data_IF_265534826360
#
_entry.id   IF_265534826360
#
_cell.length_a   1.000
_cell.length_b   1.000
_cell.length_c   1.000
_cell.angle_alpha   90.00
_cell.angle_beta   90.00
_cell.angle_gamma   90.00
#
_symmetry.space_group_name_H-M   'P 1'
#
loop_
_entity.id
_entity.type
_entity.pdbx_description
1 polymer ?
#
# COMPACT_ATOMS: atom_id res chain seq x y z
N UNK A 1 -4.49 -25.43 -2.05
CA UNK A 1 -5.10 -24.92 -0.83
C UNK A 1 -4.58 -23.88 0.14
N UNK A 2 -4.84 -23.21 0.10
CA UNK A 2 -4.41 -22.23 1.14
C UNK A 2 -4.21 -23.35 2.65
N UNK A 3 -3.16 -22.86 3.37
CA UNK A 3 -2.57 -23.63 4.79
C UNK A 3 -3.10 -22.36 5.93
N UNK A 4 -3.47 -21.45 4.98
CA UNK A 4 -3.25 -19.89 5.71
C UNK A 4 -5.34 -19.58 5.94
N UNK A 5 -6.19 -19.38 7.00
CA UNK A 5 -6.92 -19.29 7.43
C UNK A 5 -7.56 -17.74 6.77
N UNK A 6 -8.35 -17.06 6.39
CA UNK A 6 -9.49 -15.75 6.68
C UNK A 6 -8.62 -15.01 7.71
N UNK A 7 -8.42 -15.46 9.00
CA UNK A 7 -7.79 -14.36 9.73
C UNK A 7 -6.39 -14.21 9.71
N UNK A 8 -5.66 -15.01 9.55
CA UNK A 8 -4.51 -14.85 8.98
C UNK A 8 -4.37 -13.69 7.78
N UNK A 9 -5.53 -13.60 7.03
CA UNK A 9 -5.22 -12.66 5.95
C UNK A 9 -5.20 -10.95 6.42
N UNK A 10 -6.36 -11.01 7.29
CA UNK A 10 -6.70 -9.86 7.79
C UNK A 10 -5.29 -9.16 8.79
N UNK A 11 -5.11 -10.54 9.67
CA UNK A 11 -4.47 -10.13 10.55
C UNK A 11 -2.59 -9.71 9.38
N UNK A 12 -2.68 -9.95 8.67
CA UNK A 12 -1.96 -9.83 7.50
C UNK A 12 -1.56 -8.25 7.15
N UNK A 13 -2.83 -7.67 6.95
CA UNK A 13 -3.57 -6.57 6.28
C UNK A 13 -3.25 -5.53 7.29
N UNK A 14 -3.69 -5.81 8.90
CA UNK A 14 -3.85 -5.05 9.89
C UNK A 14 -2.24 -4.95 10.13
N UNK A 15 -1.22 -6.12 10.07
CA UNK A 15 0.70 -5.58 10.58
C UNK A 15 0.79 -4.79 9.63
N UNK A 16 0.79 -4.58 7.83
CA UNK A 16 1.26 -3.98 6.85
C UNK A 16 0.56 -2.59 7.00
N UNK A 17 -0.59 -2.38 7.40
CA UNK A 17 -0.75 -1.30 7.85
C UNK A 17 -0.68 -0.07 9.33
N UNK A 18 -0.13 -1.59 10.82
CA UNK A 18 0.74 -0.53 11.51
C UNK A 18 2.31 -0.56 10.92
N UNK A 19 2.48 -1.27 10.50
CA UNK A 19 4.01 -1.01 9.79
C UNK A 19 4.29 0.59 9.10
N UNK A 20 3.13 1.20 8.07
CA UNK A 20 3.20 1.92 7.61
C UNK A 20 2.60 3.65 8.47
N UNK A 21 2.09 3.01 9.59
CA UNK A 21 1.73 3.97 10.64
C UNK A 21 2.80 4.21 11.81
N UNK A 22 3.40 3.12 11.92
CA UNK A 22 4.65 3.41 12.73
C UNK A 22 5.86 3.68 12.10
N UNK A 23 6.03 4.28 10.77
CA UNK A 23 6.84 4.89 10.39
C UNK A 23 8.03 3.68 9.95
N UNK A 24 7.27 1.96 9.72
CA UNK A 24 8.83 0.79 10.00
C UNK A 24 8.79 0.58 8.51
N UNK A 25 9.43 1.23 7.86
CA UNK A 25 9.22 1.61 6.20
C UNK A 25 10.43 0.25 5.76
N UNK A 26 11.26 -0.43 7.07
CA UNK A 26 11.87 -1.77 5.93
C UNK A 26 11.09 -2.80 6.23
N UNK A 27 10.43 -2.89 7.43
CA UNK A 27 9.34 -3.53 7.76
C UNK A 27 8.13 -4.20 6.80
N UNK A 28 8.21 -2.90 6.51
CA UNK A 28 6.72 -2.73 5.25
C UNK A 28 7.66 -3.08 3.89
N UNK A 29 8.58 -2.41 3.49
CA UNK A 29 9.30 -3.00 2.36
C UNK A 29 9.80 -4.43 2.25
N UNK A 30 9.90 -5.35 3.17
CA UNK A 30 10.21 -6.52 3.27
C UNK A 30 9.00 -7.63 3.63
N UNK A 31 7.46 -7.17 3.43
CA UNK A 31 6.52 -7.73 2.87
C UNK A 31 6.72 -7.78 1.64
N UNK A 32 6.99 -7.27 0.41
CA UNK A 32 6.89 -7.71 -1.03
C UNK A 32 7.83 -8.36 -1.16
N UNK A 33 7.05 -9.15 -2.39
CA UNK A 33 8.53 -9.98 -2.87
C UNK A 33 9.36 -9.28 -3.90
N UNK A 34 10.52 -10.29 -4.08
CA UNK A 34 11.31 -9.15 -5.17
C UNK A 34 11.11 -8.84 -6.46
N UNK A 35 10.25 -9.36 -6.71
CA UNK A 35 10.19 -8.97 -8.20
C UNK A 35 7.70 -8.50 -8.00
N UNK A 36 8.20 -7.78 -6.85
CA UNK A 36 7.07 -7.04 -6.06
C UNK A 36 6.81 -6.12 -7.24
N UNK A 37 5.30 -5.29 -7.05
CA UNK A 37 4.61 -3.87 -7.92
C UNK A 37 3.82 -3.39 -6.78
N UNK A 38 3.36 -1.84 -6.68
CA UNK A 38 3.16 -1.08 -6.08
C UNK A 38 2.69 -0.07 -6.83
N UNK A 39 1.04 0.20 -6.82
CA UNK A 39 0.68 1.13 -7.72
C UNK A 39 -0.60 1.57 -7.09
N UNK A 40 -0.33 3.16 -7.47
CA UNK A 40 -1.88 4.16 -7.25
C UNK A 40 -2.29 4.92 -8.95
N UNK A 41 -2.95 4.35 -9.28
CA UNK A 41 -3.58 4.85 -10.38
C UNK A 41 -4.37 6.50 -10.45
N UNK A 42 -4.05 7.61 -11.15
CA UNK A 42 -5.03 8.64 -11.43
C UNK A 42 -6.24 8.69 -12.33
N UNK A 43 -6.58 7.80 -12.40
CA UNK A 43 -8.02 7.37 -13.13
C UNK A 43 -8.75 6.18 -12.45
N UNK A 44 -10.06 6.57 -12.50
CA UNK A 44 -11.05 5.83 -12.26
C UNK A 44 -11.04 4.82 -13.51
N UNK A 45 -11.07 3.16 -12.55
CA UNK A 45 -10.99 2.19 -13.89
C UNK A 45 -9.80 1.85 -14.31
N UNK A 46 -8.68 2.48 -13.95
CA UNK A 46 -7.79 2.41 -15.16
C UNK A 46 -7.41 0.96 -14.60
N UNK A 47 -6.79 0.03 -15.69
CA UNK A 47 -6.03 -0.98 -15.17
C UNK A 47 -5.06 -1.59 -15.87
N UNK A 48 -4.29 -0.61 -16.86
CA UNK A 48 -3.27 -1.07 -16.54
C UNK A 48 -1.79 0.05 -16.37
N UNK A 49 -0.99 0.31 -16.03
CA UNK A 49 -0.26 1.06 -15.65
C UNK A 49 0.89 1.74 -16.32
N UNK A 50 0.95 1.07 -17.44
CA UNK A 50 1.75 1.60 -19.13
C UNK A 50 0.63 2.90 -19.80
N UNK A 51 -0.59 2.59 -19.15
CA UNK A 51 -1.56 3.50 -20.34
C UNK A 51 -1.73 4.54 -20.76
N UNK A 52 -1.42 5.10 -18.99
CA UNK A 52 -1.47 6.46 -18.58
C UNK A 52 -0.70 6.97 -17.33
N UNK A 53 0.35 7.74 -17.17
CA UNK A 53 0.68 8.06 -15.70
C UNK A 53 0.09 7.66 -14.23
N UNK A 54 0.83 7.44 -13.51
CA UNK A 54 0.25 6.96 -12.15
C UNK A 54 0.87 7.85 -11.44
N UNK A 55 0.32 8.50 -9.93
CA UNK A 55 0.58 8.64 -8.83
C UNK A 55 1.49 7.68 -8.45
N UNK A 56 1.81 7.05 -8.23
CA UNK A 56 2.55 5.69 -7.99
C UNK A 56 2.76 4.64 -8.56
N UNK A 57 3.68 4.24 -9.03
CA UNK A 57 3.90 2.76 -10.02
C UNK A 57 5.36 2.46 -9.45
N UNK A 58 5.58 1.73 -8.62
CA UNK A 58 6.83 1.43 -7.91
C UNK A 58 7.18 -0.23 -8.12
N UNK A 59 8.18 -0.58 -9.01
CA UNK A 59 9.23 -2.03 -8.57
C UNK A 59 9.74 -2.11 -7.67
N UNK A 60 10.06 -3.31 -7.08
CA UNK A 60 10.73 -3.66 -6.14
C UNK A 60 12.12 -2.73 -6.21
N UNK A 61 13.11 -2.00 -6.56
CA UNK A 61 14.04 -1.13 -6.64
C UNK A 61 13.59 0.06 -6.27
N UNK A 62 12.76 0.59 -6.98
CA UNK A 62 11.86 1.83 -6.82
C UNK A 62 11.43 2.54 -5.63
N UNK A 63 10.35 1.03 -4.98
CA UNK A 63 10.16 0.88 -3.90
C UNK A 63 11.22 1.00 -2.62
N UNK A 64 12.10 0.41 -2.44
CA UNK A 64 13.68 0.64 -1.98
C UNK A 64 14.09 1.62 -2.25
N UNK A 65 14.64 2.87 -2.70
CA UNK A 65 14.70 4.05 -2.97
C UNK A 65 13.35 4.91 -2.55
N UNK A 66 12.38 4.79 -2.31
CA UNK A 66 11.64 4.80 -1.91
C UNK A 66 11.49 5.26 -0.26
N UNK A 67 11.46 4.05 0.33
CA UNK A 67 12.08 3.86 1.68
C UNK A 67 13.23 4.07 1.89
N UNK A 68 14.38 4.49 1.26
CA UNK A 68 15.88 4.90 1.69
C UNK A 68 15.42 6.51 1.89
N UNK A 69 14.41 6.80 0.94
CA UNK A 69 14.49 8.35 1.07
C UNK A 69 13.17 8.93 2.18
N UNK A 70 12.72 8.08 2.89
CA UNK A 70 11.07 8.78 3.85
C UNK A 70 12.31 8.42 4.89
N UNK A 71 13.71 6.87 4.83
CA UNK A 71 14.25 6.90 6.26
C UNK A 71 15.38 8.01 6.53
N UNK A 72 15.91 8.49 5.64
CA UNK A 72 16.91 9.88 5.70
C UNK A 72 16.43 11.10 6.52
N UNK A 73 15.20 11.47 6.38
CA UNK A 73 14.62 11.94 7.26
C UNK A 73 15.06 13.57 6.50
N UNK A 74 15.25 14.10 5.04
CA UNK A 74 16.00 14.65 4.37
C UNK A 74 15.17 15.59 3.32
N UNK A 75 14.06 14.38 2.99
CA UNK A 75 13.52 14.69 2.12
C UNK A 75 13.07 15.64 2.56
N UNK A 76 12.51 17.34 1.80
CA UNK A 76 11.83 18.42 2.42
C UNK A 76 11.03 18.19 2.47
N UNK A 77 9.69 17.36 1.68
CA UNK A 77 8.31 17.15 1.43
C UNK A 77 7.64 16.32 2.83
N UNK A 78 9.03 15.93 3.81
CA UNK A 78 8.42 14.98 4.63
C UNK A 78 9.34 15.62 6.16
N UNK A 79 9.38 17.25 6.27
CA UNK A 79 10.21 17.72 7.15
C UNK A 79 8.99 18.91 7.40
N UNK A 80 7.48 18.75 8.61
CA UNK A 80 7.90 17.82 9.71
C UNK A 80 7.35 16.87 8.71
N UNK A 81 7.39 15.38 9.74
CA UNK A 81 7.01 14.12 8.94
C UNK A 81 5.36 14.07 9.00
N UNK A 82 4.97 13.33 8.35
CA UNK A 82 3.22 12.66 8.28
C UNK A 82 3.03 11.92 9.52
N UNK A 83 1.92 12.21 10.17
CA UNK A 83 1.32 11.08 11.08
C UNK A 83 0.36 10.51 10.20
N UNK A 84 0.21 9.55 10.60
CA UNK A 84 -0.82 8.41 9.50
C UNK A 84 -1.95 7.81 10.56
N UNK A 85 -3.13 7.08 10.41
CA UNK A 85 -3.92 6.43 11.01
C UNK A 85 -4.36 5.95 9.78
N UNK A 86 -4.57 4.22 9.95
CA UNK A 86 -5.44 3.57 8.85
C UNK A 86 -6.20 2.80 9.45
N UNK A 87 -7.46 2.31 9.09
CA UNK A 87 -8.37 1.65 9.32
C UNK A 87 -8.39 0.62 7.87
N UNK A 88 -8.30 -0.85 7.89
CA UNK A 88 -8.74 -1.47 7.20
C UNK A 88 -9.72 -2.17 7.34
N UNK A 89 -10.67 -2.82 6.53
CA UNK A 89 -11.98 -3.17 6.87
C UNK A 89 -12.55 -3.97 5.20
N UNK A 90 -13.68 -4.43 4.89
CA UNK A 90 -14.11 -5.39 3.99
C UNK A 90 -13.07 -6.42 3.20
N UNK A 91 -12.71 -6.97 3.63
CA UNK A 91 -11.75 -7.81 3.69
C UNK A 91 -12.54 -9.19 2.59
N UNK A 92 -12.36 -9.28 1.37
CA UNK A 92 -12.66 -10.62 1.06
C UNK A 92 -11.94 -10.77 -0.48
N UNK A 93 -11.81 -12.16 0.04
CA UNK A 93 -11.01 -13.54 -1.16
C UNK A 93 -11.95 -12.93 -2.65
N UNK A 94 -10.94 -12.30 -3.54
CA UNK A 94 -11.77 -12.57 -4.58
C UNK A 94 -11.36 -13.43 -5.67
N UNK A 95 -10.15 -13.75 -5.51
CA UNK A 95 -9.43 -14.42 -7.02
C UNK A 95 -8.57 -15.43 -6.16
N UNK A 96 -8.33 -16.47 -6.70
CA UNK A 96 -6.94 -17.16 -6.58
C UNK A 96 -6.65 -17.61 -7.87
N UNK A 97 -5.02 -17.68 -8.37
CA UNK A 97 -4.83 -17.83 -9.75
C UNK A 97 -3.35 -18.30 -9.60
N UNK A 98 -2.66 -18.98 -9.72
CA UNK A 98 -1.14 -19.63 -9.85
C UNK A 98 -0.43 -19.40 -8.42
N UNK A 99 -1.64 -19.65 -7.07
CA UNK A 99 -0.91 -19.73 -5.93
C UNK A 99 -1.11 -17.83 -5.42
N UNK A 100 -1.31 -17.21 -6.29
CA UNK A 100 -1.60 -15.98 -5.76
C UNK A 100 -3.02 -15.66 -5.50
N UNK A 101 -3.70 -15.07 -4.17
CA UNK A 101 -4.97 -14.86 -3.95
C UNK A 101 -5.11 -12.92 -3.83
N UNK A 102 -6.54 -12.92 -4.75
CA UNK A 102 -6.71 -11.39 -4.91
C UNK A 102 -7.32 -10.69 -3.82
N UNK A 103 -6.46 -10.37 -2.70
CA UNK A 103 -7.46 -9.90 -1.91
C UNK A 103 -8.22 -8.05 -2.12
N UNK A 104 -9.56 -8.14 -1.61
CA UNK A 104 -9.97 -6.88 -1.80
C UNK A 104 -9.97 -6.16 -0.37
N UNK A 105 -9.62 -5.25 -0.23
CA UNK A 105 -10.44 -4.67 1.29
C UNK A 105 -10.92 -3.09 0.75
N UNK A 106 -10.96 -2.57 1.74
CA UNK A 106 -11.47 -0.87 1.92
C UNK A 106 -11.02 -0.56 2.68
N UNK A 107 -9.93 0.72 2.79
CA UNK A 107 -9.21 1.63 3.63
C UNK A 107 -10.09 2.91 4.04
N UNK A 108 -9.56 3.69 5.39
CA UNK A 108 -9.30 5.17 5.27
C UNK A 108 -8.16 5.57 6.29
N UNK A 109 -7.69 6.74 5.74
CA UNK A 109 -6.11 7.22 6.38
C UNK A 109 -6.57 8.41 6.77
N UNK A 110 -5.99 8.71 7.29
CA UNK A 110 -6.10 10.38 8.04
C UNK A 110 -4.75 10.83 8.63
N UNK A 111 -4.27 11.63 7.96
CA UNK A 111 -2.62 11.81 7.45
C UNK A 111 -2.90 13.49 8.21
N UNK A 112 -2.13 13.78 9.01
CA UNK A 112 -1.65 15.02 9.36
C UNK A 112 -0.10 15.45 9.29
N UNK A 113 -0.17 16.43 8.96
CA UNK A 113 1.09 17.70 8.93
C UNK A 113 0.62 18.81 8.61
N UNK A 114 1.43 19.82 8.94
CA UNK A 114 1.90 21.12 8.95
C UNK A 114 0.54 21.85 9.72
N UNK A 115 -0.31 21.18 10.64
CA UNK A 115 -1.40 21.99 11.37
C UNK A 115 -2.72 21.39 10.45
N UNK A 116 -2.61 20.47 8.93
CA UNK A 116 -3.27 20.23 8.14
C UNK A 116 -3.72 18.67 8.64
N UNK A 117 -4.95 18.44 8.54
CA UNK A 117 -5.40 17.06 8.26
C UNK A 117 -6.16 16.87 7.29
N UNK A 118 -5.70 15.15 6.15
CA UNK A 118 -6.59 15.20 5.33
C UNK A 118 -6.87 13.73 5.30
N UNK A 119 -7.62 13.33 5.06
CA UNK A 119 -8.93 12.00 4.65
C UNK A 119 -8.64 11.06 3.25
N UNK A 120 -7.80 10.46 3.34
CA UNK A 120 -7.68 9.50 2.01
C UNK A 120 -8.53 7.96 2.34
N UNK A 121 -9.05 7.63 1.05
CA UNK A 121 -9.75 6.44 1.23
C UNK A 121 -10.07 5.91 0.11
N UNK A 122 -10.70 4.40 0.28
CA UNK A 122 -10.39 3.69 -1.14
C UNK A 122 -10.59 1.88 -1.39
N UNK A 123 -10.34 1.37 -2.13
CA UNK A 123 -10.30 0.06 -2.15
C UNK A 123 -8.66 0.07 -2.61
N UNK A 124 -8.29 -1.07 -1.80
CA UNK A 124 -6.99 -2.03 -1.72
C UNK A 124 -7.33 -3.33 -2.21
N UNK A 125 -6.56 -3.64 -3.42
CA UNK A 125 -6.14 -5.04 -4.06
C UNK A 125 -4.76 -5.20 -3.46
N UNK A 126 -4.54 -6.41 -3.27
CA UNK A 126 -3.54 -7.08 -2.79
C UNK A 126 -3.27 -8.45 -3.69
N UNK A 127 -2.53 -8.87 -4.35
CA UNK A 127 -2.07 -10.33 -4.68
C UNK A 127 -0.83 -10.45 -3.31
N UNK A 128 -1.68 -11.71 -2.83
CA UNK A 128 -0.64 -12.26 -1.24
C UNK A 128 -0.46 -13.91 -2.07
N UNK A 129 1.08 -14.44 -1.66
CA UNK A 129 1.46 -15.85 -2.10
C UNK A 129 1.53 -16.07 -0.86
N UNK A 130 1.68 -17.35 -0.61
CA UNK A 130 1.67 -17.80 0.84
C UNK A 130 3.53 -17.99 0.77
N UNK A 131 4.11 -17.75 1.79
CA UNK A 131 5.60 -17.63 2.32
C UNK A 131 5.69 -18.56 3.60
N UNK A 132 5.87 -19.53 3.22
CA UNK A 132 6.28 -20.33 4.88
C UNK A 132 4.87 -20.25 5.79
N UNK A 133 4.94 -19.60 6.65
CA UNK A 133 3.71 -19.74 7.75
C UNK A 133 3.12 -18.06 7.37
N UNK A 134 3.77 -17.32 6.25
CA UNK A 134 3.32 -16.26 6.42
C UNK A 134 3.08 -15.90 4.83
N UNK A 135 2.64 -14.74 4.21
CA UNK A 135 2.03 -14.14 3.01
C UNK A 135 3.38 -13.11 2.50
N UNK A 136 3.57 -13.16 1.04
CA UNK A 136 4.28 -12.39 0.55
C UNK A 136 2.87 -11.29 -0.51
N UNK A 137 3.82 -9.73 -0.49
CA UNK A 137 2.50 -9.28 -1.57
C UNK A 137 3.33 -9.47 -3.04
N UNK A 138 2.80 -9.73 -3.69
CA UNK A 138 3.02 -10.21 -5.26
C UNK A 138 3.19 -8.80 -5.92
N UNK A 139 2.02 -7.93 -5.49
CA UNK A 139 1.36 -7.09 -5.93
C UNK A 139 0.52 -5.97 -5.11
N UNK A 140 0.51 -4.31 -5.34
CA UNK A 140 -0.77 -4.01 -4.36
C UNK A 140 -1.09 -3.03 -5.22
N UNK A 141 -2.38 -2.57 -5.08
CA UNK A 141 -3.08 -1.46 -5.86
C UNK A 141 -3.55 -0.30 -4.93
N UNK A 142 -3.55 0.56 -4.76
CA UNK A 142 -4.09 1.27 -4.30
C UNK A 142 -5.62 2.12 -5.41
N UNK A 143 -6.61 1.84 -4.81
CA UNK A 143 -7.31 2.99 -6.04
C UNK A 143 -7.98 3.61 -4.77
N UNK A 144 -8.05 5.35 -5.19
CA UNK A 144 -8.51 6.09 -4.59
C UNK A 144 -9.41 6.71 -4.67
N UNK A 145 -10.16 6.92 -3.93
CA UNK A 145 -11.71 7.58 -4.04
C UNK A 145 -11.92 8.81 -5.12
N UNK A 146 -10.44 9.56 -4.91
CA UNK A 146 -10.29 10.74 -5.56
C UNK A 146 -8.92 10.89 -6.11
N UNK A 147 -8.61 10.11 -6.69
CA UNK A 147 -7.68 9.32 -7.59
C UNK A 147 -7.23 10.41 -8.22
N UNK A 148 -8.00 11.13 -9.10
CA UNK A 148 -7.81 12.31 -10.30
C UNK A 148 -7.69 13.71 -9.42
N UNK A 149 -7.77 13.64 -7.95
CA UNK A 149 -7.21 15.14 -7.47
C UNK A 149 -6.19 15.64 -7.11
N UNK A 150 -5.91 16.85 -7.22
CA UNK A 150 -4.62 17.26 -7.17
C UNK A 150 -4.33 17.05 -5.68
N UNK A 151 -3.23 16.79 -5.71
CA UNK A 151 -2.30 15.38 -3.94
C UNK A 151 -0.98 16.19 -4.06
N UNK A 152 -1.31 17.55 -3.20
CA UNK A 152 0.02 18.08 -2.67
C UNK A 152 0.79 17.91 -1.77
N UNK A 153 1.98 17.50 -1.70
CA UNK A 153 3.00 16.99 -0.84
C UNK A 153 2.79 15.63 -0.17
N UNK A 154 2.08 14.83 -0.83
CA UNK A 154 2.05 13.11 -0.37
C UNK A 154 3.13 12.48 -0.61
N UNK A 155 4.14 12.32 0.32
CA UNK A 155 4.93 10.76 -0.42
C UNK A 155 4.93 10.11 0.38
N UNK A 156 4.34 9.38 1.28
CA UNK A 156 3.97 8.71 2.28
C UNK A 156 3.32 7.37 1.30
N UNK A 157 3.23 6.13 1.62
CA UNK A 157 2.60 4.90 0.84
C UNK A 157 1.32 5.06 1.71
N UNK A 158 0.09 4.60 0.70
CA UNK A 158 -1.34 3.90 1.48
C UNK A 158 -1.21 3.30 2.15
#
# INVERSE_FOLDING_TARGET
MSRLAPDDICAFLINEARYLDERRWEDWLSLFADDGWYWVPIEEGQTDPRTTVSLMYDDRQLLETRVRRLKAGKLHAQSPMSRTTRTICNVTVEDEKNGVLTIRSKFQMIEYRRNQQRLFGGTLLHGLAEDGDNFVICWKKVELVNCDSMMDGLNVPF
#
